data_IF_652629940348
#
_entry.id   IF_652629940348
#
_cell.length_a   1.000
_cell.length_b   1.000
_cell.length_c   1.000
_cell.angle_alpha   90.00
_cell.angle_beta   90.00
_cell.angle_gamma   90.00
#
_symmetry.space_group_name_H-M   'P 1'
#
loop_
_entity.id
_entity.type
_entity.pdbx_description
1 polymer ?
#
# COMPACT_ATOMS: atom_id res chain seq x y z
N UNK A 1 4.45 -0.54 32.23
CA UNK A 1 5.22 -1.68 32.55
C UNK A 1 7.07 -1.37 33.17
N UNK A 2 7.38 -2.18 33.96
CA UNK A 2 9.31 -1.86 33.75
C UNK A 2 9.62 -2.53 32.52
N UNK A 3 10.83 -1.73 32.33
CA UNK A 3 11.81 -1.60 31.28
C UNK A 3 12.48 -3.58 31.27
N UNK A 4 12.84 -4.10 32.44
CA UNK A 4 13.70 -5.48 32.14
C UNK A 4 11.90 -6.46 32.07
N UNK A 5 10.92 -6.13 32.93
CA UNK A 5 9.93 -7.17 32.47
C UNK A 5 9.61 -6.85 30.74
N UNK A 6 9.69 -5.91 30.20
CA UNK A 6 9.46 -5.64 28.83
C UNK A 6 10.27 -6.05 27.90
N UNK A 7 11.45 -6.16 28.30
CA UNK A 7 12.57 -6.28 27.89
C UNK A 7 12.47 -8.04 27.17
N UNK A 8 12.78 -8.76 28.59
CA UNK A 8 12.37 -10.05 29.15
C UNK A 8 10.89 -10.69 27.79
N UNK A 9 10.07 -9.96 28.20
CA UNK A 9 8.93 -10.46 27.42
C UNK A 9 9.30 -10.33 26.03
N UNK A 10 9.48 -9.64 25.45
CA UNK A 10 10.34 -9.09 24.11
C UNK A 10 11.47 -10.57 23.70
N UNK A 11 11.97 -10.58 24.02
CA UNK A 11 13.09 -11.69 24.35
C UNK A 11 12.88 -13.26 23.90
N UNK A 12 11.30 -13.41 25.16
CA UNK A 12 10.45 -14.78 24.74
C UNK A 12 9.86 -14.91 23.42
N UNK A 13 9.38 -13.73 23.29
CA UNK A 13 8.34 -13.56 21.77
C UNK A 13 9.28 -13.46 20.74
N UNK A 14 10.35 -12.70 20.57
CA UNK A 14 11.28 -13.08 19.33
C UNK A 14 11.96 -14.88 19.40
N UNK A 15 11.90 -15.15 20.43
CA UNK A 15 12.93 -16.98 20.82
C UNK A 15 11.07 -17.31 19.99
N UNK A 16 9.83 -17.55 20.49
CA UNK A 16 8.72 -18.05 20.04
C UNK A 16 8.70 -17.84 18.82
N UNK A 17 8.45 -16.54 18.18
CA UNK A 17 8.58 -16.35 16.66
C UNK A 17 9.23 -16.86 15.21
N UNK A 18 10.93 -17.08 16.45
CA UNK A 18 11.88 -17.65 15.40
C UNK A 18 11.42 -19.50 15.85
N UNK A 19 10.94 -20.28 16.31
CA UNK A 19 10.52 -21.39 16.64
C UNK A 19 9.50 -21.65 15.80
N UNK A 20 8.17 -20.63 16.05
CA UNK A 20 7.12 -20.38 14.91
C UNK A 20 7.40 -20.81 13.95
N UNK A 21 8.56 -19.92 13.05
CA UNK A 21 8.69 -19.85 11.62
C UNK A 21 9.46 -21.14 11.44
N UNK A 22 10.22 -21.77 12.01
CA UNK A 22 11.16 -22.69 12.11
C UNK A 22 10.31 -24.09 11.30
N UNK A 23 8.97 -24.62 11.94
CA UNK A 23 7.85 -25.52 11.84
C UNK A 23 7.77 -25.50 10.62
N UNK A 24 7.43 -23.92 9.88
CA UNK A 24 6.76 -23.77 8.79
C UNK A 24 7.49 -23.59 7.57
N UNK A 25 8.76 -23.00 7.45
CA UNK A 25 9.97 -23.06 6.46
C UNK A 25 10.77 -23.69 6.03
N UNK A 26 11.09 -23.74 5.09
CA UNK A 26 11.92 -24.57 4.16
C UNK A 26 13.61 -24.38 4.38
N UNK A 27 13.54 -23.08 5.08
CA UNK A 27 14.81 -22.73 5.73
C UNK A 27 15.36 -23.25 6.67
N UNK A 28 16.57 -23.24 7.65
CA UNK A 28 17.26 -23.66 8.50
C UNK A 28 17.14 -21.71 9.33
N UNK A 29 16.65 -21.45 10.01
CA UNK A 29 16.55 -20.72 11.11
C UNK A 29 17.43 -20.14 11.44
N UNK A 30 18.69 -19.06 11.41
CA UNK A 30 19.87 -19.09 12.39
C UNK A 30 19.56 -18.27 13.93
N UNK A 31 20.35 -19.42 15.06
CA UNK A 31 19.54 -18.57 16.26
C UNK A 31 20.01 -17.54 17.05
N UNK A 32 21.45 -16.73 16.23
CA UNK A 32 21.17 -15.51 16.33
C UNK A 32 19.96 -14.29 15.59
N UNK A 33 19.65 -13.19 16.19
CA UNK A 33 18.40 -13.05 15.90
C UNK A 33 18.94 -11.25 15.63
N UNK A 34 18.43 -10.66 14.26
CA UNK A 34 18.29 -9.01 14.25
C UNK A 34 17.48 -8.86 13.90
N UNK A 35 16.71 -7.37 14.29
CA UNK A 35 15.73 -6.59 14.02
C UNK A 35 15.07 -5.69 13.27
N UNK A 36 14.06 -5.45 12.70
CA UNK A 36 13.78 -4.85 11.70
C UNK A 36 12.31 -4.27 12.41
N UNK A 37 12.20 -2.72 13.02
CA UNK A 37 10.89 -1.76 13.76
C UNK A 37 10.60 -1.32 13.20
N UNK A 38 8.92 -1.49 12.84
CA UNK A 38 7.98 -0.73 11.96
C UNK A 38 7.40 -0.16 12.89
N UNK A 39 7.72 1.37 13.45
CA UNK A 39 6.55 2.12 13.90
C UNK A 39 5.53 2.86 13.64
N UNK A 40 4.29 3.39 14.23
CA UNK A 40 3.53 4.42 13.64
C UNK A 40 2.58 3.63 12.79
N UNK A 41 2.70 1.87 13.10
CA UNK A 41 1.97 1.11 11.99
C UNK A 41 0.20 1.21 12.52
N UNK A 42 -0.33 1.74 13.31
CA UNK A 42 -1.98 2.19 13.64
C UNK A 42 -3.01 3.53 12.75
N UNK A 43 -4.25 2.79 12.48
CA UNK A 43 -4.65 4.73 12.69
C UNK A 43 -5.10 5.28 13.53
N UNK A 44 -4.39 6.32 13.45
CA UNK A 44 -4.38 7.11 14.82
C UNK A 44 -5.33 8.90 14.95
N UNK A 45 -5.91 8.93 13.73
CA UNK A 45 -7.18 9.72 13.13
C UNK A 45 -8.38 9.95 14.67
N UNK A 46 -8.25 9.07 15.92
CA UNK A 46 -9.16 9.52 16.91
C UNK A 46 -8.58 10.31 18.00
N UNK A 47 -9.04 10.91 19.45
CA UNK A 47 -8.79 11.81 19.93
C UNK A 47 -8.22 10.97 21.20
N UNK A 48 -6.67 11.15 21.21
CA UNK A 48 -5.83 10.47 22.54
C UNK A 48 -6.61 10.25 23.43
N UNK A 49 -6.43 8.56 24.35
CA UNK A 49 -6.93 8.67 25.37
C UNK A 49 -6.32 9.40 26.62
N UNK A 50 -6.56 9.49 27.70
CA UNK A 50 -5.92 9.42 28.84
C UNK A 50 -4.72 8.77 28.87
N UNK A 51 -3.26 9.43 29.16
CA UNK A 51 -1.86 8.63 29.19
C UNK A 51 -1.48 7.86 27.90
N UNK A 52 -2.03 8.24 27.10
CA UNK A 52 -1.61 7.85 25.68
C UNK A 52 -0.62 8.58 25.04
N UNK A 53 0.76 8.36 24.84
CA UNK A 53 1.25 8.82 24.02
C UNK A 53 1.85 9.28 22.61
N UNK A 54 1.92 9.76 21.70
CA UNK A 54 2.38 9.27 20.09
C UNK A 54 3.56 9.94 19.95
N UNK A 55 4.29 9.53 19.41
CA UNK A 55 5.26 10.35 18.75
C UNK A 55 4.98 10.34 16.96
N UNK A 56 4.61 11.33 16.15
CA UNK A 56 4.40 11.69 14.84
C UNK A 56 5.67 11.57 14.15
N UNK A 57 6.76 11.85 15.04
CA UNK A 57 8.42 11.56 14.08
C UNK A 57 8.82 10.53 14.07
N UNK A 58 7.93 9.40 14.59
CA UNK A 58 8.55 8.04 14.30
C UNK A 58 7.93 7.24 12.77
N UNK A 59 6.77 8.03 12.05
CA UNK A 59 6.90 8.02 10.81
C UNK A 59 8.12 8.39 9.08
N UNK A 60 8.80 9.14 10.05
CA UNK A 60 10.48 9.50 9.44
C UNK A 60 10.70 8.44 8.35
N UNK A 61 11.28 8.23 7.27
CA UNK A 61 11.82 7.33 6.54
C UNK A 61 13.23 7.05 7.59
N UNK A 62 13.93 8.30 8.08
CA UNK A 62 14.89 8.22 8.35
C UNK A 62 15.26 7.19 9.80
N UNK A 63 14.05 7.43 10.39
CA UNK A 63 13.89 6.29 11.48
C UNK A 63 13.71 4.71 11.18
N UNK A 64 12.95 4.98 10.35
CA UNK A 64 12.71 3.45 9.49
C UNK A 64 14.13 2.75 9.03
N UNK A 65 14.87 3.89 8.51
CA UNK A 65 15.86 3.14 7.93
C UNK A 65 17.00 2.60 8.95
N UNK A 66 17.17 3.17 9.84
CA UNK A 66 17.86 3.21 10.91
C UNK A 66 17.06 1.94 12.21
N UNK A 67 16.22 1.54 11.85
CA UNK A 67 15.15 0.68 12.61
C UNK A 67 15.09 -0.72 11.65
N UNK A 68 15.70 -0.61 10.44
CA UNK A 68 15.64 -1.59 9.65
C UNK A 68 16.34 -2.95 9.85
N UNK A 69 17.46 -2.40 10.37
CA UNK A 69 18.52 -3.68 11.07
C UNK A 69 19.05 -3.07 11.77
N UNK A 70 18.25 -4.03 13.40
CA UNK A 70 18.98 -3.51 14.61
C UNK A 70 19.27 -4.50 15.47
N UNK A 71 19.68 -4.28 16.68
CA UNK A 71 20.40 -5.36 17.87
C UNK A 71 19.03 -5.02 19.13
N UNK A 72 18.95 -6.44 19.61
CA UNK A 72 17.96 -6.32 20.71
C UNK A 72 17.81 -4.91 21.59
N UNK A 73 18.91 -4.46 21.87
CA UNK A 73 19.16 -3.07 22.89
C UNK A 73 18.21 -1.99 22.20
N UNK A 74 18.65 -1.83 20.99
CA UNK A 74 17.90 -0.88 20.09
C UNK A 74 16.28 -0.89 20.13
N UNK A 75 15.93 -1.97 19.92
CA UNK A 75 14.75 -2.57 20.08
C UNK A 75 14.01 -2.04 21.35
N UNK A 76 14.69 -2.21 22.62
CA UNK A 76 14.20 -1.85 23.83
C UNK A 76 14.19 -0.18 23.93
N UNK A 77 15.31 0.15 23.77
CA UNK A 77 15.77 1.48 23.36
C UNK A 77 14.04 2.35 22.62
N UNK A 78 14.16 1.79 21.33
CA UNK A 78 12.84 2.80 20.49
C UNK A 78 11.45 2.27 21.28
N UNK A 79 11.49 1.34 21.59
CA UNK A 79 9.58 0.92 22.39
C UNK A 79 9.51 1.33 23.74
N UNK A 80 10.39 1.16 24.57
CA UNK A 80 10.50 1.64 25.64
C UNK A 80 10.53 2.80 26.27
N UNK A 81 9.56 3.99 26.24
CA UNK A 81 9.95 5.41 26.46
C UNK A 81 9.47 6.07 27.94
N UNK A 82 10.22 6.32 28.57
CA UNK A 82 9.22 6.93 30.03
C UNK A 82 8.31 5.94 30.54
N UNK A 83 8.66 4.85 30.67
CA UNK A 83 7.80 3.88 31.21
C UNK A 83 6.44 3.31 30.74
N UNK A 84 6.45 4.10 29.22
CA UNK A 84 5.13 3.86 28.44
C UNK A 84 6.10 2.48 27.21
N UNK A 85 5.07 1.76 26.81
CA UNK A 85 5.46 0.97 25.13
C UNK A 85 4.16 0.78 24.76
N UNK A 86 4.20 0.19 23.07
CA UNK A 86 3.12 0.24 22.24
C UNK A 86 2.23 -0.86 23.14
N UNK A 87 0.69 -0.10 22.96
CA UNK A 87 -0.08 -0.91 23.15
C UNK A 87 -0.46 -2.61 22.70
N UNK A 88 0.32 -2.87 21.40
CA UNK A 88 0.16 -3.61 20.73
C UNK A 88 1.52 -4.07 19.39
N UNK A 89 2.02 -5.16 20.06
CA UNK A 89 3.14 -5.52 18.62
C UNK A 89 2.93 -6.81 18.31
N UNK A 90 3.17 -6.64 16.58
CA UNK A 90 2.95 -7.90 16.08
C UNK A 90 4.27 -8.13 16.04
N UNK A 91 4.70 -9.75 15.96
CA UNK A 91 6.24 -10.16 15.88
C UNK A 91 6.22 -11.63 14.68
N UNK A 92 7.30 -11.17 14.11
CA UNK A 92 7.55 -12.58 13.27
C UNK A 92 8.71 -12.33 12.69
N UNK A 93 9.14 -14.19 12.20
CA UNK A 93 10.05 -14.20 11.24
C UNK A 93 9.77 -13.57 10.28
N UNK A 94 10.34 -12.67 9.19
CA UNK A 94 10.68 -12.77 7.88
C UNK A 94 11.93 -12.88 7.05
N UNK A 95 12.88 -13.31 7.11
CA UNK A 95 13.82 -13.52 6.65
C UNK A 95 15.05 -14.51 7.59
N UNK A 96 16.13 -14.77 6.87
CA UNK A 96 17.21 -14.83 7.42
C UNK A 96 19.05 -14.51 6.48
N UNK A 97 19.95 -14.52 6.83
CA UNK A 97 20.86 -14.33 6.06
C UNK A 97 22.36 -15.11 6.12
N UNK A 98 21.75 -16.41 6.67
CA UNK A 98 22.53 -17.47 6.40
C UNK A 98 23.20 -17.67 7.96
N UNK A 99 23.42 -16.53 8.43
CA UNK A 99 24.37 -16.03 10.00
C UNK A 99 23.34 -15.39 11.17
N UNK A 100 22.01 -15.08 10.81
CA UNK A 100 21.04 -14.26 11.83
C UNK A 100 19.66 -14.25 10.94
N UNK A 101 18.64 -14.67 11.99
CA UNK A 101 17.18 -15.16 11.48
C UNK A 101 16.93 -13.23 11.83
N UNK A 102 16.08 -12.75 10.74
CA UNK A 102 15.30 -11.46 10.93
C UNK A 102 14.03 -11.57 11.41
N UNK A 103 13.70 -10.60 12.33
CA UNK A 103 12.47 -10.82 13.57
C UNK A 103 12.26 -9.61 13.07
N UNK A 104 10.55 -9.30 12.46
CA UNK A 104 9.95 -7.74 12.34
C UNK A 104 9.15 -7.80 13.99
N UNK A 105 8.83 -6.55 14.08
CA UNK A 105 7.95 -6.08 14.92
C UNK A 105 7.31 -4.35 14.09
N UNK A 106 5.78 -4.94 14.32
CA UNK A 106 5.15 -3.92 14.02
C UNK A 106 4.14 -3.71 14.83
N UNK A 107 4.77 -1.96 15.12
CA UNK A 107 3.93 -1.59 16.03
C UNK A 107 2.87 -0.74 16.15
N UNK A 108 2.14 -0.41 17.38
CA UNK A 108 1.35 0.95 17.02
C UNK A 108 2.47 2.01 17.47
N UNK A 109 1.82 3.49 17.23
CA UNK A 109 2.25 4.66 17.33
C UNK A 109 1.19 4.86 18.80
N UNK A 110 0.73 4.11 19.13
CA UNK A 110 -0.09 4.66 20.86
C UNK A 110 0.76 3.99 22.02
N UNK A 111 1.12 5.05 22.62
CA UNK A 111 2.24 4.43 23.73
C UNK A 111 1.65 3.92 25.41
N UNK A 112 1.22 3.41 25.99
CA UNK A 112 0.88 3.50 27.50
C UNK A 112 1.56 2.83 28.76
N UNK A 113 1.88 3.22 29.54
CA UNK A 113 2.27 3.19 31.07
C UNK A 113 1.29 2.02 31.76
N UNK A 114 -0.11 2.07 31.46
CA UNK A 114 -1.12 1.36 31.87
C UNK A 114 -1.21 0.22 31.44
N UNK A 115 -0.80 -1.10 31.73
CA UNK A 115 -0.66 -2.32 31.77
C UNK A 115 -2.33 -2.78 31.16
N UNK A 116 -3.51 -2.32 31.63
CA UNK A 116 -4.57 -2.65 31.27
C UNK A 116 -4.63 -2.40 30.09
N UNK A 117 -4.46 -2.17 29.69
CA UNK A 117 -4.39 -1.15 27.96
C UNK A 117 -3.24 -2.09 26.95
N UNK A 118 -2.56 -3.04 27.38
CA UNK A 118 -1.81 -4.02 26.68
C UNK A 118 -2.57 -5.01 26.17
N UNK A 119 -2.62 -5.01 24.72
CA UNK A 119 -3.37 -6.35 24.26
C UNK A 119 -2.74 -7.57 24.64
N UNK A 120 -3.41 -8.73 23.93
CA UNK A 120 -2.90 -10.02 23.93
C UNK A 120 -2.05 -10.69 25.47
N UNK A 121 -3.13 -10.13 26.64
CA UNK A 121 -2.57 -10.39 27.74
C UNK A 121 -2.41 -11.60 28.25
N UNK A 122 -3.17 -12.38 27.24
CA UNK A 122 -3.53 -14.18 27.01
C UNK A 122 -2.47 -14.88 26.80
N UNK A 123 -1.37 -14.38 26.11
CA UNK A 123 -0.41 -14.80 25.31
C UNK A 123 0.79 -14.94 26.11
N UNK A 124 0.57 -14.52 27.48
CA UNK A 124 1.54 -14.39 28.47
C UNK A 124 2.84 -13.33 28.35
N UNK A 125 2.75 -12.69 27.49
CA UNK A 125 3.72 -11.95 27.38
C UNK A 125 3.20 -10.24 26.47
N UNK A 126 2.37 -10.06 27.17
CA UNK A 126 1.30 -8.87 26.55
C UNK A 126 2.67 -7.84 26.53
N UNK A 127 2.85 -6.42 25.33
CA UNK A 127 1.82 -6.38 24.41
C UNK A 127 2.12 -6.81 23.19
N UNK A 128 3.07 -7.99 22.96
CA UNK A 128 3.67 -9.03 22.09
C UNK A 128 2.46 -9.75 21.84
N UNK A 129 2.28 -9.89 19.98
CA UNK A 129 1.53 -11.19 19.37
C UNK A 129 2.62 -11.63 18.56
N UNK A 130 2.78 -13.26 18.93
CA UNK A 130 3.18 -13.75 17.55
C UNK A 130 2.65 -14.25 16.60
N UNK A 131 2.86 -14.12 15.60
CA UNK A 131 2.70 -14.50 14.86
C UNK A 131 3.42 -15.08 13.44
N UNK A 132 2.85 -16.20 12.60
CA UNK A 132 3.41 -17.24 11.27
C UNK A 132 4.20 -16.06 10.79
N UNK A 133 5.49 -16.72 9.89
CA UNK A 133 5.96 -15.81 8.78
C UNK A 133 4.60 -15.55 7.61
N UNK A 134 5.26 -14.67 6.70
CA UNK A 134 4.03 -14.60 5.83
C UNK A 134 4.03 -15.97 4.51
N UNK A 135 2.49 -16.43 4.24
CA UNK A 135 2.30 -17.67 3.86
C UNK A 135 2.05 -17.14 2.78
N UNK A 136 2.66 -18.15 1.68
CA UNK A 136 2.48 -18.13 0.02
C UNK A 136 1.12 -18.37 0.08
N UNK A 137 0.77 -17.63 -1.41
CA UNK A 137 -0.41 -17.75 -1.82
C UNK A 137 -1.07 -19.60 -1.89
N UNK A 138 -2.25 -19.53 -1.31
CA UNK A 138 -2.78 -20.99 -1.24
C UNK A 138 -2.16 -21.79 -0.41
N UNK A 139 -1.59 -21.44 0.13
CA UNK A 139 -0.50 -22.62 1.38
C UNK A 139 -1.19 -23.92 1.87
N UNK A 140 -0.90 -25.00 1.63
CA UNK A 140 -1.30 -26.32 1.39
C UNK A 140 -0.73 -26.91 2.55
N UNK A 141 0.13 -25.99 3.61
CA UNK A 141 0.57 -26.96 5.02
C UNK A 141 1.73 -27.37 4.35
N UNK A 142 2.43 -27.49 3.34
CA UNK A 142 3.89 -28.17 3.33
C UNK A 142 4.86 -26.91 3.57
N UNK A 143 6.00 -27.10 4.08
CA UNK A 143 7.18 -26.31 4.55
C UNK A 143 7.03 -25.22 3.35
N UNK A 144 7.16 -24.04 3.68
CA UNK A 144 7.45 -23.02 2.44
C UNK A 144 9.04 -22.64 2.62
N UNK A 145 9.39 -21.18 1.45
CA UNK A 145 10.27 -20.44 1.79
C UNK A 145 9.84 -19.26 2.86
N UNK A 146 10.83 -18.50 3.42
CA UNK A 146 11.07 -17.70 4.15
C UNK A 146 11.08 -16.30 2.95
N UNK A 147 11.88 -16.45 2.31
CA UNK A 147 12.33 -15.74 1.25
C UNK A 147 11.52 -15.66 0.18
N UNK A 148 10.04 -15.94 0.42
CA UNK A 148 9.28 -15.64 -0.89
C UNK A 148 8.74 -14.19 -0.93
N UNK A 149 9.01 -13.42 0.03
CA UNK A 149 9.06 -11.64 0.04
C UNK A 149 10.32 -11.34 0.19
N UNK A 150 10.42 -10.49 -0.35
CA UNK A 150 12.05 -9.16 -0.13
C UNK A 150 11.86 -8.37 -0.15
N UNK A 151 12.10 -6.90 0.73
CA UNK A 151 12.35 -5.90 0.77
C UNK A 151 14.13 -5.53 1.06
N UNK A 152 14.14 -4.79 0.24
CA UNK A 152 15.82 -3.68 -0.10
C UNK A 152 15.27 -2.44 0.22
N UNK A 153 16.75 -1.84 1.38
CA UNK A 153 16.30 -0.83 2.38
C UNK A 153 18.03 -0.47 1.90
N UNK A 154 18.98 -0.64 1.38
CA UNK A 154 19.72 -0.38 0.61
C UNK A 154 20.89 -1.30 0.35
N UNK A 155 22.05 -0.80 -0.68
CA UNK A 155 22.41 -1.85 -1.50
C UNK A 155 22.91 -3.15 -1.00
N UNK A 156 23.37 -3.54 0.26
CA UNK A 156 23.80 -4.44 0.87
C UNK A 156 23.12 -5.30 0.81
N UNK A 157 21.21 -5.45 0.87
CA UNK A 157 20.41 -6.10 0.83
C UNK A 157 20.44 -6.87 -0.29
N UNK A 158 21.02 -6.65 -1.93
CA UNK A 158 21.10 -7.13 -2.77
C UNK A 158 22.03 -7.96 -2.59
N UNK A 159 22.99 -8.20 -2.00
CA UNK A 159 23.55 -9.31 -1.87
C UNK A 159 23.04 -10.29 -1.17
N UNK A 160 22.07 -10.61 -0.46
CA UNK A 160 21.23 -11.15 0.14
C UNK A 160 19.91 -11.74 -0.88
N UNK A 161 19.57 -11.04 -1.59
CA UNK A 161 18.39 -11.09 -2.56
C UNK A 161 18.97 -12.31 -3.32
N UNK A 162 20.22 -12.07 -3.73
CA UNK A 162 20.49 -12.46 -5.03
C UNK A 162 20.54 -14.11 -4.25
N UNK A 163 21.28 -14.35 -3.51
CA UNK A 163 20.94 -15.78 -2.92
C UNK A 163 19.57 -16.56 -2.79
N UNK A 164 18.78 -15.33 -2.56
CA UNK A 164 17.37 -16.80 -3.22
C UNK A 164 16.02 -15.67 -4.05
N UNK A 165 17.56 -15.40 -5.19
CA UNK A 165 16.82 -14.86 -6.49
C UNK A 165 15.33 -15.85 -7.46
N UNK A 166 15.55 -16.84 -6.76
CA UNK A 166 14.64 -17.91 -7.71
C UNK A 166 13.25 -18.12 -6.68
N UNK A 167 13.54 -17.52 -5.54
CA UNK A 167 12.51 -17.61 -4.70
C UNK A 167 11.14 -17.01 -4.68
N UNK A 168 11.69 -15.64 -4.95
CA UNK A 168 10.81 -14.30 -4.38
C UNK A 168 9.86 -14.50 -5.35
N UNK A 169 8.58 -14.11 -4.72
CA UNK A 169 7.36 -13.26 -6.02
C UNK A 169 6.75 -12.09 -5.89
N UNK A 170 7.49 -11.66 -4.84
CA UNK A 170 7.42 -10.15 -3.74
C UNK A 170 8.35 -9.33 -3.42
N UNK A 171 8.47 -8.20 -4.35
CA UNK A 171 9.75 -7.65 -4.31
C UNK A 171 9.45 -6.17 -3.83
N UNK A 172 9.91 -5.84 -2.54
CA UNK A 172 9.29 -3.94 -2.91
C UNK A 172 10.98 -3.39 -2.33
N UNK A 173 11.18 -2.30 -3.23
CA UNK A 173 12.45 -1.40 -2.99
C UNK A 173 12.13 -0.41 -2.16
N UNK A 174 12.67 -0.07 -0.96
CA UNK A 174 11.83 0.94 -0.08
C UNK A 174 13.34 2.13 -0.20
N UNK A 175 14.46 2.11 -0.76
CA UNK A 175 15.52 3.16 -1.00
C UNK A 175 15.51 3.99 -1.82
N UNK A 176 15.34 5.28 -1.68
CA UNK A 176 15.94 6.42 -2.65
C UNK A 176 17.12 6.28 -3.53
N UNK A 177 18.37 5.48 -3.13
CA UNK A 177 19.22 5.36 -3.31
C UNK A 177 19.69 4.25 -4.77
N UNK A 178 17.90 4.34 -4.99
CA UNK A 178 18.00 3.11 -6.05
C UNK A 178 17.84 3.82 -7.65
N UNK A 179 18.80 4.13 -7.77
CA UNK A 179 18.87 5.28 -9.15
C UNK A 179 19.10 4.04 -10.71
N UNK A 180 19.53 4.84 -11.44
CA UNK A 180 19.65 3.62 -12.80
C UNK A 180 20.60 2.80 -12.65
N UNK A 181 21.63 3.20 -12.12
CA UNK A 181 22.71 2.18 -11.92
C UNK A 181 22.57 0.82 -10.57
N UNK A 182 22.07 1.70 -9.44
CA UNK A 182 21.19 0.54 -8.42
C UNK A 182 20.63 -0.84 -9.57
N UNK A 183 19.36 0.15 -10.03
CA UNK A 183 18.69 -1.26 -10.58
C UNK A 183 19.06 -1.86 -11.98
N UNK A 184 19.92 -1.72 -12.54
CA UNK A 184 20.55 -2.58 -13.54
C UNK A 184 21.53 -3.23 -13.02
N UNK A 185 21.79 -2.97 -11.44
CA UNK A 185 22.42 -4.27 -10.43
C UNK A 185 21.85 -5.18 -9.66
N UNK A 186 20.75 -5.00 -10.10
CA UNK A 186 19.51 -6.20 -9.41
C UNK A 186 19.67 -7.51 -9.91
N UNK A 187 19.90 -8.24 -9.21
CA UNK A 187 19.88 -10.35 -9.41
C UNK A 187 18.57 -9.76 -10.42
N UNK A 188 19.00 -11.14 -11.48
CA UNK A 188 17.41 -11.43 -11.97
C UNK A 188 16.62 -12.29 -11.16
N UNK A 189 15.52 -11.62 -11.16
CA UNK A 189 14.43 -12.17 -10.04
C UNK A 189 13.19 -12.95 -11.56
N UNK A 190 13.26 -14.37 -11.44
CA UNK A 190 12.09 -14.71 -12.70
C UNK A 190 11.00 -15.06 -11.91
N UNK A 191 10.98 -15.09 -10.75
CA UNK A 191 9.37 -15.50 -10.25
C UNK A 191 8.89 -14.31 -9.87
N UNK A 192 9.42 -13.03 -10.21
CA UNK A 192 8.49 -11.86 -9.25
C UNK A 192 7.50 -11.39 -10.04
N UNK A 193 6.40 -11.16 -9.13
CA UNK A 193 5.01 -11.24 -9.72
C UNK A 193 4.56 -9.95 -9.16
N UNK A 194 5.14 -9.26 -8.07
CA UNK A 194 4.98 -8.18 -7.31
C UNK A 194 6.11 -7.06 -7.84
N UNK A 195 6.55 -5.71 -8.15
CA UNK A 195 7.36 -5.08 -7.62
C UNK A 195 6.85 -3.89 -7.12
N UNK A 196 7.47 -3.47 -5.60
CA UNK A 196 6.78 -2.05 -5.48
C UNK A 196 7.75 -1.18 -5.21
N UNK A 197 8.20 0.20 -5.66
CA UNK A 197 9.15 0.94 -5.19
C UNK A 197 8.81 2.09 -4.80
N UNK A 198 8.63 2.19 -3.05
CA UNK A 198 8.61 3.26 -2.04
C UNK A 198 8.78 4.74 -2.13
N UNK A 199 9.86 4.67 -3.18
CA UNK A 199 10.79 5.87 -3.29
C UNK A 199 11.09 6.05 -4.44
N UNK A 200 10.54 5.88 -5.42
CA UNK A 200 10.91 6.02 -7.06
C UNK A 200 11.58 7.31 -7.47
N UNK A 201 12.94 7.21 -7.69
CA UNK A 201 13.62 8.54 -8.26
C UNK A 201 13.49 8.57 -9.79
N UNK A 202 13.57 7.50 -10.14
CA UNK A 202 14.03 6.94 -11.87
C UNK A 202 12.98 8.02 -12.48
N UNK A 203 14.20 8.32 -13.65
CA UNK A 203 13.77 9.79 -14.33
C UNK A 203 13.39 9.08 -16.00
N UNK A 204 14.17 9.24 -16.79
CA UNK A 204 13.77 9.12 -18.09
C UNK A 204 13.29 7.65 -18.45
N UNK A 205 12.47 6.48 -19.15
CA UNK A 205 12.88 5.63 -20.05
C UNK A 205 12.55 4.60 -18.84
N UNK A 206 11.84 4.99 -17.45
CA UNK A 206 11.56 4.19 -16.02
C UNK A 206 11.50 3.26 -16.27
N UNK A 207 10.49 2.56 -17.08
CA UNK A 207 9.73 1.28 -17.30
C UNK A 207 10.81 -0.09 -17.84
N UNK A 208 11.84 0.70 -18.58
CA UNK A 208 13.12 -0.72 -19.19
C UNK A 208 13.67 -1.25 -17.96
N UNK A 209 14.18 -0.69 -16.94
CA UNK A 209 14.18 -1.44 -16.13
C UNK A 209 13.29 -2.27 -15.70
N UNK A 210 12.43 -2.59 -15.30
CA UNK A 210 11.27 -3.67 -15.02
C UNK A 210 11.14 -4.33 -16.21
N UNK A 211 11.75 -4.50 -17.42
CA UNK A 211 11.04 -5.82 -18.54
C UNK A 211 11.99 -6.86 -18.32
N UNK A 212 12.90 -6.92 -17.42
CA UNK A 212 13.56 -8.05 -17.09
C UNK A 212 13.06 -8.99 -16.35
N UNK A 213 12.39 -8.80 -15.98
CA UNK A 213 11.01 -9.55 -15.09
C UNK A 213 10.03 -10.42 -15.76
N UNK A 214 9.72 -11.25 -15.70
CA UNK A 214 9.20 -12.11 -17.30
C UNK A 214 7.71 -12.17 -16.49
N UNK A 215 7.44 -12.43 -15.65
CA UNK A 215 6.56 -12.77 -14.65
C UNK A 215 6.20 -11.22 -14.24
N UNK A 216 6.35 -10.51 -14.47
CA UNK A 216 6.18 -9.23 -13.51
C UNK A 216 4.33 -8.57 -13.85
N UNK A 217 3.43 -9.02 -12.78
CA UNK A 217 2.24 -8.24 -12.99
C UNK A 217 2.00 -7.84 -12.34
N UNK A 218 2.08 -6.90 -11.34
CA UNK A 218 1.76 -6.11 -10.58
C UNK A 218 2.72 -5.00 -10.18
N UNK A 219 2.64 -3.25 -10.81
CA UNK A 219 4.13 -2.87 -10.57
C UNK A 219 3.24 -1.56 -9.85
N UNK A 220 3.81 -1.29 -8.43
CA UNK A 220 3.63 0.15 -7.96
C UNK A 220 4.95 1.02 -7.69
N UNK A 221 4.59 2.31 -8.50
CA UNK A 221 5.85 2.86 -8.03
C UNK A 221 5.06 4.41 -7.18
N UNK A 222 6.06 4.32 -6.34
CA UNK A 222 5.63 5.67 -5.50
C UNK A 222 6.80 7.06 -5.71
N UNK A 223 6.68 7.72 -6.80
CA UNK A 223 7.33 8.70 -7.54
C UNK A 223 7.75 9.86 -5.84
N UNK A 224 9.09 10.15 -5.55
CA UNK A 224 9.46 10.99 -4.97
C UNK A 224 9.33 12.50 -5.43
N UNK A 225 9.05 13.44 -4.43
CA UNK A 225 8.83 14.74 -5.36
C UNK A 225 9.72 15.13 -6.07
N UNK A 226 9.55 15.37 -7.06
CA UNK A 226 11.31 15.43 -8.04
C UNK A 226 11.30 16.76 -7.68
N UNK A 227 12.71 17.09 -8.10
CA UNK A 227 13.43 18.32 -8.11
C UNK A 227 13.08 19.54 -9.47
N UNK A 228 12.62 18.60 -10.18
CA UNK A 228 12.00 19.56 -11.55
C UNK A 228 10.53 18.17 -12.23
N UNK A 229 9.86 19.03 -12.45
CA UNK A 229 8.41 18.87 -12.65
C UNK A 229 8.72 17.51 -13.43
N UNK A 230 9.29 17.37 -14.77
CA UNK A 230 9.66 16.70 -15.70
C UNK A 230 10.51 15.47 -15.47
N UNK A 231 10.81 15.20 -14.43
CA UNK A 231 11.72 14.22 -14.40
C UNK A 231 11.34 12.80 -14.54
N UNK A 232 10.56 12.48 -14.38
CA UNK A 232 10.12 11.17 -14.66
C UNK A 232 9.28 11.00 -16.32
N UNK A 233 9.43 9.69 -16.72
CA UNK A 233 9.11 9.52 -18.32
C UNK A 233 8.87 7.78 -17.99
N UNK A 234 7.66 7.24 -19.01
CA UNK A 234 7.12 6.11 -18.58
C UNK A 234 7.64 5.72 -20.18
N UNK A 235 8.39 5.78 -20.77
CA UNK A 235 9.32 5.42 -21.88
C UNK A 235 10.17 4.01 -21.05
N UNK A 236 10.33 2.86 -22.51
CA UNK A 236 10.91 1.85 -21.64
C UNK A 236 12.03 1.18 -22.84
N UNK A 237 12.67 2.25 -23.56
CA UNK A 237 14.17 2.03 -24.01
C UNK A 237 14.17 0.68 -25.43
N UNK A 238 12.89 0.51 -25.77
CA UNK A 238 12.47 -0.77 -26.68
C UNK A 238 12.09 -1.76 -25.90
N UNK A 239 12.29 -1.50 -24.57
CA UNK A 239 11.41 -3.28 -23.68
C UNK A 239 9.88 -2.76 -23.76
N UNK A 240 9.45 -4.77 -23.08
CA UNK A 240 7.67 -4.65 -22.93
C UNK A 240 7.92 -5.68 -21.55
N UNK A 241 7.05 -4.59 -21.05
CA UNK A 241 6.59 -5.68 -20.01
C UNK A 241 4.99 -6.10 -20.10
N UNK A 242 5.46 -7.67 -20.74
CA UNK A 242 4.22 -8.63 -21.29
C UNK A 242 3.54 -8.88 -20.01
N UNK A 243 3.79 -9.19 -19.29
CA UNK A 243 2.76 -9.85 -18.36
C UNK A 243 1.86 -8.51 -17.34
N UNK A 244 2.27 -7.51 -17.83
CA UNK A 244 1.71 -6.57 -16.33
C UNK A 244 0.61 -6.18 -17.02
N UNK A 245 -0.28 -6.39 -15.63
CA UNK A 245 -1.96 -5.79 -16.23
C UNK A 245 -2.56 -5.01 -14.93
N UNK A 246 -1.60 -4.71 -14.12
CA UNK A 246 -1.95 -3.70 -12.31
C UNK A 246 -0.61 -2.60 -12.72
N UNK A 247 -1.19 -1.35 -12.74
CA UNK A 247 -0.08 -0.59 -12.84
C UNK A 247 -1.00 0.83 -11.25
N UNK A 248 0.18 1.23 -10.74
CA UNK A 248 0.23 1.79 -9.65
C UNK A 248 0.91 3.00 -9.92
N UNK A 249 1.02 4.21 -10.31
CA UNK A 249 1.92 5.37 -10.09
C UNK A 249 1.10 6.37 -8.99
N UNK A 250 2.18 7.11 -8.36
CA UNK A 250 1.69 7.83 -7.13
C UNK A 250 2.41 9.10 -7.05
N UNK A 251 2.41 9.99 -7.02
CA UNK A 251 3.16 11.18 -7.36
C UNK A 251 3.75 11.82 -8.45
N UNK A 252 2.88 11.52 -9.42
CA UNK A 252 2.62 12.06 -10.76
C UNK A 252 2.93 13.66 -10.56
N UNK A 253 4.02 13.96 -11.59
CA UNK A 253 3.88 15.64 -11.68
C UNK A 253 3.18 16.27 -12.55
N UNK A 254 2.47 17.31 -12.29
CA UNK A 254 1.43 18.27 -13.21
C UNK A 254 2.00 18.44 -14.45
N UNK A 255 2.24 17.20 -15.28
CA UNK A 255 3.27 17.80 -16.41
C UNK A 255 2.70 16.65 -17.46
N UNK A 256 2.93 16.62 -18.45
CA UNK A 256 2.94 15.42 -19.40
C UNK A 256 4.32 14.44 -18.90
N UNK A 257 3.90 13.00 -18.76
CA UNK A 257 5.09 12.03 -18.11
C UNK A 257 5.16 11.22 -19.05
N UNK A 258 4.55 10.72 -20.20
CA UNK A 258 4.85 9.68 -21.19
C UNK A 258 3.55 8.76 -20.97
N UNK A 259 2.31 9.15 -20.45
CA UNK A 259 1.05 7.91 -20.36
C UNK A 259 0.82 7.28 -22.10
N UNK A 260 0.71 8.13 -23.32
CA UNK A 260 0.95 7.25 -24.23
C UNK A 260 1.83 6.46 -24.59
N UNK A 261 2.74 5.90 -23.84
CA UNK A 261 3.65 5.03 -24.29
C UNK A 261 2.99 3.80 -23.33
N UNK A 262 2.07 4.17 -22.76
CA UNK A 262 1.62 2.86 -21.72
C UNK A 262 1.21 1.52 -22.72
N UNK A 263 0.53 1.45 -24.13
CA UNK A 263 0.12 0.49 -24.60
C UNK A 263 0.90 0.11 -25.60
N UNK A 264 2.36 0.41 -25.41
CA UNK A 264 3.63 0.25 -26.02
C UNK A 264 3.98 -0.85 -25.09
N UNK A 265 4.01 -0.24 -24.43
CA UNK A 265 5.08 -0.66 -22.81
C UNK A 265 4.48 -1.65 -22.29
N UNK A 266 3.18 -1.97 -22.28
CA UNK A 266 2.53 -2.58 -21.01
C UNK A 266 0.88 -3.24 -21.82
N UNK A 267 1.05 -3.83 -23.13
CA UNK A 267 0.03 -4.30 -23.68
C UNK A 267 -1.17 -4.64 -23.40
N UNK A 268 -0.98 -5.35 -22.28
CA UNK A 268 -1.79 -5.89 -21.10
C UNK A 268 -2.44 -5.62 -19.99
N UNK A 269 -1.97 -4.33 -20.12
CA UNK A 269 -2.67 -3.37 -19.04
C UNK A 269 -4.15 -3.28 -18.91
N UNK A 270 -4.45 -3.58 -17.47
CA UNK A 270 -5.77 -3.92 -17.35
C UNK A 270 -6.64 -2.92 -16.66
N UNK A 271 -5.95 -2.49 -15.40
CA UNK A 271 -5.95 -1.77 -14.28
C UNK A 271 -4.77 -0.70 -13.84
N UNK A 272 -5.21 -0.10 -14.03
CA UNK A 272 -4.61 1.80 -13.60
C UNK A 272 -4.96 2.32 -12.35
N UNK A 273 -3.87 2.66 -11.60
CA UNK A 273 -4.29 3.77 -10.42
C UNK A 273 -3.38 4.83 -10.47
N UNK A 274 -3.72 5.77 -10.57
CA UNK A 274 -2.77 7.20 -11.03
C UNK A 274 -3.12 7.96 -9.60
N UNK A 275 -1.97 8.92 -9.30
CA UNK A 275 -2.17 9.62 -7.89
C UNK A 275 -1.17 10.88 -8.24
N UNK A 276 -1.34 11.99 -8.00
CA UNK A 276 -0.83 13.49 -7.96
C UNK A 276 -1.57 13.91 -6.61
N UNK A 277 -0.33 14.32 -6.17
CA UNK A 277 -0.49 15.64 -5.00
C UNK A 277 -1.45 16.37 -4.89
N UNK A 278 -1.63 17.46 -6.29
CA UNK A 278 -1.97 18.24 -6.42
C UNK A 278 -2.68 18.14 -7.75
N UNK A 279 -2.09 18.81 -8.62
CA UNK A 279 -2.93 18.00 -10.61
C UNK A 279 -2.41 17.07 -10.93
N UNK A 280 -3.73 15.79 -11.24
CA UNK A 280 -3.11 14.81 -11.80
C UNK A 280 -3.01 15.67 -14.01
N UNK A 281 -1.87 15.18 -14.47
CA UNK A 281 -1.90 15.25 -15.56
C UNK A 281 -2.22 14.15 -16.82
N UNK A 282 -2.88 13.91 -17.48
CA UNK A 282 -3.36 12.76 -18.23
C UNK A 282 -3.25 13.12 -19.64
N UNK A 283 -1.90 12.83 -19.98
CA UNK A 283 -1.01 13.17 -21.39
C UNK A 283 -1.96 12.62 -22.58
N UNK A 284 -2.31 11.10 -22.67
CA UNK A 284 -3.02 11.32 -23.61
C UNK A 284 -3.87 9.71 -23.49
N UNK A 285 -5.04 9.19 -24.42
CA UNK A 285 -5.78 8.20 -24.10
C UNK A 285 -5.47 7.07 -23.46
N UNK A 286 -6.19 6.73 -22.60
CA UNK A 286 -5.67 4.72 -22.34
C UNK A 286 -5.77 3.82 -23.25
N UNK A 287 -5.01 2.98 -23.34
CA UNK A 287 -4.91 1.31 -23.84
C UNK A 287 -6.33 0.87 -23.92
N UNK A 288 -6.61 0.64 -24.83
CA UNK A 288 -8.00 -0.23 -25.02
C UNK A 288 -8.11 -1.19 -24.61
N UNK A 289 -7.51 -2.17 -23.70
CA UNK A 289 -6.97 -3.29 -23.00
C UNK A 289 -7.66 -2.60 -21.19
N UNK A 290 -7.44 -1.20 -21.14
CA UNK A 290 -8.01 -0.52 -19.59
C UNK A 290 -9.36 -0.85 -19.50
N UNK A 291 -10.03 -1.90 -18.31
CA UNK A 291 -11.03 -1.74 -18.07
C UNK A 291 -11.04 -1.15 -16.30
N UNK A 292 -10.65 -0.80 -15.87
CA UNK A 292 -10.43 -0.35 -14.74
C UNK A 292 -9.76 0.84 -14.14
N UNK A 293 -10.12 2.25 -13.85
CA UNK A 293 -9.08 3.20 -13.45
C UNK A 293 -9.90 3.72 -11.97
N UNK A 294 -8.75 4.13 -11.23
CA UNK A 294 -8.44 5.06 -10.23
C UNK A 294 -7.85 5.92 -10.14
N UNK A 295 -8.12 7.59 -9.84
CA UNK A 295 -7.81 8.74 -9.51
C UNK A 295 -7.72 9.35 -8.48
N UNK A 296 -6.33 9.91 -8.30
CA UNK A 296 -6.67 10.44 -6.85
C UNK A 296 -5.70 11.81 -7.39
N UNK A 297 -5.85 12.54 -6.61
CA UNK A 297 -5.54 13.99 -7.08
C UNK A 297 -6.61 15.29 -6.17
N UNK A 298 -6.20 16.40 -6.17
CA UNK A 298 -7.17 17.47 -5.97
C UNK A 298 -7.96 17.84 -6.89
N UNK A 299 -6.93 18.17 -8.40
CA UNK A 299 -7.86 18.08 -9.96
C UNK A 299 -7.51 17.02 -11.10
N UNK A 300 -7.40 17.29 -12.18
CA UNK A 300 -7.30 16.81 -13.12
C UNK A 300 -7.10 17.58 -14.06
N UNK A 301 -6.03 17.49 -15.05
CA UNK A 301 -5.80 18.09 -16.10
C UNK A 301 -5.00 17.49 -17.71
N UNK A 302 -5.48 18.00 -18.97
CA UNK A 302 -4.76 17.11 -19.57
C UNK A 302 -5.71 16.88 -20.97
N UNK A 303 -5.50 16.36 -21.92
CA UNK A 303 -6.79 16.14 -23.08
C UNK A 303 -6.73 14.61 -23.71
N UNK A 304 -6.56 14.03 -22.79
CA UNK A 304 -6.75 13.01 -22.09
C UNK A 304 -8.52 12.29 -22.14
N UNK A 305 -9.12 11.50 -22.58
CA UNK A 305 -10.09 10.65 -22.35
C UNK A 305 -10.19 9.21 -21.48
N UNK A 306 -11.27 9.23 -20.39
CA UNK A 306 -11.25 7.65 -20.23
C UNK A 306 -11.97 7.11 -21.13
N UNK A 307 -11.45 5.59 -20.80
CA UNK A 307 -12.21 4.22 -21.62
C UNK A 307 -13.74 4.46 -21.87
N UNK A 308 -14.18 4.26 -23.27
CA UNK A 308 -15.56 4.08 -23.36
C UNK A 308 -15.86 3.77 -22.43
N UNK A 309 -15.53 2.28 -22.02
CA UNK A 309 -15.89 1.04 -21.20
C UNK A 309 -15.19 0.48 -20.07
N UNK A 310 -15.71 0.76 -19.02
CA UNK A 310 -15.45 0.44 -17.37
C UNK A 310 -16.20 -0.70 -16.92
N UNK A 311 -15.22 -1.58 -16.33
CA UNK A 311 -15.72 -2.23 -15.61
C UNK A 311 -15.71 -1.74 -13.76
N UNK A 312 -14.45 -0.49 -14.11
CA UNK A 312 -14.58 0.13 -12.62
C UNK A 312 -13.76 1.82 -13.33
N UNK A 313 -14.77 2.39 -12.39
CA UNK A 313 -14.43 3.74 -12.25
C UNK A 313 -14.27 4.32 -10.27
N UNK A 314 -12.85 4.86 -10.09
CA UNK A 314 -12.44 5.65 -8.76
C UNK A 314 -12.41 6.98 -9.36
N UNK A 315 -12.99 8.10 -8.45
CA UNK A 315 -12.23 9.67 -8.44
C UNK A 315 -11.84 9.41 -7.38
N UNK A 316 -11.17 10.54 -7.13
CA UNK A 316 -10.90 10.64 -5.51
C UNK A 316 -10.53 12.40 -5.93
N UNK A 317 -11.14 13.34 -6.43
CA UNK A 317 -10.60 14.62 -6.53
C UNK A 317 -11.45 15.49 -5.52
N UNK A 318 -10.12 16.04 -4.57
CA UNK A 318 -10.71 16.89 -3.33
C UNK A 318 -10.92 18.30 -3.67
N UNK A 319 -10.65 18.82 -4.80
CA UNK A 319 -10.85 20.09 -5.49
C UNK A 319 -11.89 20.43 -6.53
N UNK A 320 -12.82 19.37 -7.13
CA UNK A 320 -13.48 19.02 -8.67
C UNK A 320 -14.63 18.96 -8.50
N UNK A 321 -15.19 20.06 -9.23
CA UNK A 321 -16.68 20.43 -9.43
C UNK A 321 -17.41 19.48 -10.32
N UNK A 322 -18.77 19.73 -10.31
CA UNK A 322 -19.77 18.45 -10.72
C UNK A 322 -18.95 19.08 -12.24
N UNK A 323 -18.67 19.77 -13.07
CA UNK A 323 -18.32 19.83 -14.05
C UNK A 323 -17.08 19.03 -14.50
N UNK A 324 -16.30 19.28 -13.89
CA UNK A 324 -15.37 18.45 -14.29
C UNK A 324 -15.24 17.05 -13.96
N UNK A 325 -15.34 16.77 -12.89
CA UNK A 325 -16.40 14.86 -13.19
C UNK A 325 -16.95 15.10 -14.84
N UNK A 326 -17.81 15.19 -15.11
CA UNK A 326 -18.71 15.84 -15.99
C UNK A 326 -18.35 15.54 -17.36
N UNK A 327 -17.15 16.40 -17.49
CA UNK A 327 -16.20 16.60 -18.71
C UNK A 327 -15.27 15.47 -18.21
N UNK A 328 -14.91 14.83 -17.76
CA UNK A 328 -14.04 13.51 -17.13
C UNK A 328 -14.72 12.36 -18.03
N UNK A 329 -16.10 12.15 -17.63
CA UNK A 329 -17.43 11.12 -18.18
C UNK A 329 -17.56 11.12 -19.27
N UNK A 330 -16.94 12.24 -20.23
CA UNK A 330 -17.92 12.34 -21.68
C UNK A 330 -16.93 11.66 -22.61
N UNK A 331 -18.36 11.23 -23.07
CA UNK A 331 -17.87 10.02 -23.98
C UNK A 331 -17.40 8.54 -23.41
N UNK A 332 -17.67 7.88 -21.95
CA UNK A 332 -17.57 7.05 -21.74
C UNK A 332 -19.55 6.61 -22.09
N UNK A 333 -19.22 5.10 -21.79
CA UNK A 333 -20.49 4.94 -22.95
C UNK A 333 -20.76 3.84 -21.68
N UNK A 334 -20.31 3.14 -21.13
CA UNK A 334 -20.89 1.80 -19.72
C UNK A 334 -19.77 2.22 -18.73
N UNK A 335 -20.28 1.94 -17.62
CA UNK A 335 -19.54 1.70 -16.18
C UNK A 335 -20.30 0.56 -15.83
N UNK A 336 -19.71 0.10 -14.75
CA UNK A 336 -20.42 -1.00 -14.13
C UNK A 336 -20.25 -0.70 -11.81
N UNK A 337 -19.12 -0.13 -11.79
CA UNK A 337 -18.69 0.28 -10.73
C UNK A 337 -18.20 1.43 -10.38
N UNK A 338 -19.08 2.64 -10.19
CA UNK A 338 -18.97 3.71 -9.55
C UNK A 338 -18.42 4.28 -8.04
N UNK A 339 -16.79 4.59 -8.01
CA UNK A 339 -16.84 5.47 -6.91
C UNK A 339 -16.28 6.97 -6.86
N UNK A 340 -17.19 8.06 -6.42
CA UNK A 340 -16.77 9.48 -6.52
C UNK A 340 -16.24 9.79 -5.30
N UNK A 341 -16.26 8.79 -3.89
CA UNK A 341 -15.84 8.52 -2.44
C UNK A 341 -14.67 10.32 -2.36
N UNK A 342 -15.21 11.09 -1.71
CA UNK A 342 -14.48 12.16 -1.01
C UNK A 342 -14.29 13.47 -2.48
N UNK A 343 -14.80 13.67 -3.45
CA UNK A 343 -14.98 14.05 -4.27
C UNK A 343 -15.97 15.13 -4.26
N UNK A 344 -16.20 16.63 -3.82
CA UNK A 344 -17.64 17.42 -3.78
C UNK A 344 -18.34 17.84 -5.09
N UNK A 345 -18.92 17.01 -5.02
CA UNK A 345 -19.85 16.79 -6.22
C UNK A 345 -21.10 16.90 -5.46
N UNK A 346 -22.22 17.78 -6.09
CA UNK A 346 -23.36 17.98 -5.17
C UNK A 346 -24.16 17.17 -5.78
N UNK A 347 -25.55 17.20 -5.78
CA UNK A 347 -26.71 16.45 -6.53
C UNK A 347 -26.78 16.91 -7.73
N UNK A 348 -26.06 18.02 -8.63
CA UNK A 348 -25.87 18.64 -10.26
C UNK A 348 -25.46 17.20 -10.59
N UNK A 349 -24.42 16.30 -9.79
CA UNK A 349 -23.95 15.14 -10.83
C UNK A 349 -24.68 13.57 -11.06
N UNK A 350 -25.91 13.92 -10.73
CA UNK A 350 -27.03 12.50 -10.92
C UNK A 350 -27.47 12.21 -12.38
N UNK A 351 -27.32 13.25 -12.85
CA UNK A 351 -28.23 13.22 -14.22
C UNK A 351 -26.78 12.95 -14.86
N UNK A 352 -25.92 13.10 -14.78
CA UNK A 352 -24.42 12.74 -15.20
C UNK A 352 -24.31 11.17 -15.31
N UNK A 353 -24.46 10.76 -13.79
CA UNK A 353 -24.03 8.89 -13.85
C UNK A 353 -25.31 8.29 -13.54
N UNK A 354 -26.91 8.87 -13.79
CA UNK A 354 -27.92 8.03 -13.72
C UNK A 354 -27.86 7.04 -15.25
N UNK A 355 -27.54 7.57 -16.83
CA UNK A 355 -27.24 6.77 -17.54
C UNK A 355 -26.84 5.43 -17.58
N UNK A 356 -25.44 5.09 -16.50
CA UNK A 356 -24.90 4.15 -16.16
C UNK A 356 -25.95 3.24 -15.59
N UNK A 357 -25.66 1.83 -15.94
CA UNK A 357 -25.83 0.37 -15.58
C UNK A 357 -25.34 0.23 -14.57
N UNK A 358 -25.05 0.77 -13.44
CA UNK A 358 -23.79 0.55 -12.02
C UNK A 358 -24.35 -0.51 -11.00
N UNK A 359 -23.54 -1.19 -11.25
CA UNK A 359 -23.77 -2.92 -9.70
C UNK A 359 -23.54 -2.11 -8.69
N UNK A 360 -22.86 -1.06 -8.80
CA UNK A 360 -22.14 -0.63 -7.33
C UNK A 360 -21.61 0.94 -7.73
N UNK A 361 -22.26 2.10 -6.50
CA UNK A 361 -22.05 3.28 -6.35
C UNK A 361 -21.85 4.02 -5.14
N UNK A 362 -20.49 4.31 -4.47
CA UNK A 362 -20.09 5.06 -3.59
C UNK A 362 -20.07 6.69 -3.76
N UNK A 363 -20.82 7.22 -3.18
CA UNK A 363 -21.24 8.55 -2.70
C UNK A 363 -20.62 9.12 -1.32
N UNK A 364 -19.93 8.06 -0.22
CA UNK A 364 -19.00 9.08 0.68
C UNK A 364 -18.72 9.80 0.48
N UNK A 365 -18.74 11.10 1.26
CA UNK A 365 -18.00 12.12 1.72
C UNK A 365 -17.80 13.26 0.45
N UNK A 366 -19.07 13.12 -0.33
CA UNK A 366 -19.37 13.86 -1.83
C UNK A 366 -20.55 15.14 -1.10
N UNK A 367 -21.28 15.69 -1.40
CA UNK A 367 -21.94 16.95 -1.15
C UNK A 367 -23.58 16.34 -1.32
N UNK A 368 -23.98 15.06 -1.93
CA UNK A 368 -24.83 14.59 -2.92
C UNK A 368 -25.58 14.89 -1.51
N UNK A 369 -27.22 14.89 -1.27
CA UNK A 369 -28.04 15.05 -0.29
C UNK A 369 -28.84 13.78 0.04
N UNK A 370 -28.60 13.35 1.48
CA UNK A 370 -29.84 12.47 1.94
C UNK A 370 -31.04 12.50 1.23
N UNK A 371 -31.75 13.33 0.29
CA UNK A 371 -32.90 13.03 -0.51
C UNK A 371 -32.33 12.69 -1.55
N UNK A 372 -31.60 12.96 -2.35
CA UNK A 372 -31.17 12.36 -3.68
C UNK A 372 -30.58 10.85 -3.22
N UNK A 373 -29.82 10.71 -2.15
CA UNK A 373 -29.79 9.13 -1.64
C UNK A 373 -30.72 8.29 -1.70
N UNK A 374 -31.49 9.12 -1.29
CA UNK A 374 -32.80 8.08 -0.81
C UNK A 374 -33.73 7.93 -2.43
N UNK A 375 -33.76 8.63 -3.05
CA UNK A 375 -34.06 8.63 -4.32
C UNK A 375 -33.19 7.94 -5.14
N UNK A 376 -32.34 7.59 -5.18
CA UNK A 376 -31.47 7.10 -6.02
C UNK A 376 -31.91 5.40 -5.84
N UNK A 377 -31.77 5.47 -3.78
CA UNK A 377 -32.35 3.69 -3.55
C UNK A 377 -33.40 3.38 -3.95
N UNK A 378 -34.55 4.47 -3.96
CA UNK A 378 -36.27 4.29 -4.56
C UNK A 378 -36.10 3.93 -6.03
N UNK A 379 -35.05 4.28 -6.60
CA UNK A 379 -35.40 4.48 -8.32
C UNK A 379 -34.62 3.02 -8.49
N UNK A 380 -33.33 2.72 -7.84
CA UNK A 380 -32.61 1.37 -8.14
C UNK A 380 -32.41 0.60 -7.27
N UNK A 381 -33.33 -0.01 -6.84
CA UNK A 381 -33.23 -0.98 -5.43
C UNK A 381 -32.44 -2.36 -5.48
N UNK A 382 -31.64 -2.71 -6.47
CA UNK A 382 -30.51 -3.42 -6.85
C UNK A 382 -29.23 -3.25 -6.87
N UNK A 383 -28.77 -2.08 -6.74
CA UNK A 383 -27.73 -1.16 -6.83
C UNK A 383 -27.04 -1.28 -5.42
N UNK A 384 -25.41 -1.74 -5.37
CA UNK A 384 -24.80 -1.85 -3.97
C UNK A 384 -24.19 -0.39 -4.11
N UNK A 385 -25.01 0.59 -3.14
CA UNK A 385 -24.35 1.82 -3.05
C UNK A 385 -23.93 2.40 -1.41
N UNK A 386 -22.83 2.93 -1.48
CA UNK A 386 -22.46 3.96 -0.04
C UNK A 386 -22.72 5.07 -0.43
N UNK A 387 -22.63 6.01 0.63
CA UNK A 387 -23.32 5.57 2.32
C UNK A 387 -24.16 4.46 2.51
N UNK A 388 -24.02 3.28 3.16
CA UNK A 388 -25.18 2.89 3.83
C UNK A 388 -26.60 3.36 4.35
N UNK A 389 -27.82 3.28 4.15
CA UNK A 389 -28.97 3.89 4.82
C UNK A 389 -28.11 3.66 6.36
N UNK A 390 -28.13 4.79 7.09
CA UNK A 390 -28.17 4.42 8.76
C UNK A 390 -28.94 3.56 9.11
N UNK A 391 -28.73 2.40 9.81
CA UNK A 391 -29.78 1.49 10.10
C UNK A 391 -30.57 2.66 11.50
N UNK A 392 -31.75 3.56 11.16
CA UNK A 392 -32.63 4.15 11.75
C UNK A 392 -32.57 2.81 13.04
N UNK A 393 -32.10 2.84 14.27
CA UNK A 393 -32.23 2.49 15.76
C UNK A 393 -33.39 2.63 15.67
N UNK A 394 -34.79 1.99 15.23
CA UNK A 394 -35.67 2.21 15.92
C UNK A 394 -35.52 2.19 17.12
N UNK A 395 -36.05 3.44 17.66
CA UNK A 395 -35.79 4.20 19.02
C UNK A 395 -36.61 2.43 20.20
N UNK A 396 -36.23 2.07 21.08
CA UNK A 396 -36.56 1.48 22.21
C UNK A 396 -37.40 2.47 22.89
N UNK A 397 -38.03 2.88 23.31
CA UNK A 397 -38.23 3.61 24.29
C UNK A 397 -38.63 2.98 25.56
N UNK A 398 -38.28 3.23 26.19
CA UNK A 398 -37.92 2.67 27.96
C UNK A 398 -37.53 1.09 27.97
N UNK A 399 -36.56 1.35 28.87
CA UNK A 399 -36.69 1.49 30.56
C UNK A 399 -35.23 1.42 31.13
#
# INVERSE_FOLDING_TARGET
MNRDVFAARFAASARAARQLAQSLVSERLPEPLVFRVRLNQSYDGHAPQPGELRFPEDSAYGTAVALSRCDAETVVAALWRDGHVPEWINIAAISETGTETVIELICCGRFTSDDSHLYHPEEGWPPFHVLSPAQPPQYDGTPFSIHTRAECWNRSDLEQLATACGKVWSFTLMTDEFDDDLLSALPDLPGVEILEHRVCTLGAEAMSAFSRFPELRVLRLHLSAPSEPSAFHTGAGGGRLNALTDLTITGLPPCPWGQEMLDEVAPRLTNVDLGATETLWLDAAFPSSVSSVSLTAADVAGPARLPEELDRLSIHLTAATDEDVATLLDGVTRIRSLSLRGTPVSDAILPVIEPYDLDYLDLVGTEVTDTALSRIRADRPGIRMFPRLAFQNNGNPAS
#
